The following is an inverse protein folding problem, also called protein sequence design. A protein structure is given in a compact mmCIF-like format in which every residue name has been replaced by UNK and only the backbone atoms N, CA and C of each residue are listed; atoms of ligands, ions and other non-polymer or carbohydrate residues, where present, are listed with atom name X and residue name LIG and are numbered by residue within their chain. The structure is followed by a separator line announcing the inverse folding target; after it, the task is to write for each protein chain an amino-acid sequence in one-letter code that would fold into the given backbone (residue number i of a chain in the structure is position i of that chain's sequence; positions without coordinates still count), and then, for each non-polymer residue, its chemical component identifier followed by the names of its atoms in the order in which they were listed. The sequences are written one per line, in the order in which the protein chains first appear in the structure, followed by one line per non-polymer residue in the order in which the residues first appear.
data_IF_426248878461
#
_entry.id   IF_426248878461
#
_cell.length_a   1.000
_cell.length_b   1.000
_cell.length_c   1.000
_cell.angle_alpha   90.00
_cell.angle_beta   90.00
_cell.angle_gamma   90.00
#
_symmetry.space_group_name_H-M   'P 1'
#
loop_
_entity.id
_entity.type
_entity.pdbx_description
1 polymer ?
#
# COMPACT_ATOMS: atom_id res chain seq x y z
N UNK A 1 13.36 22.85 -15.22
CA UNK A 1 12.08 22.03 -14.44
C UNK A 1 12.19 21.59 -13.20
N UNK A 2 12.53 22.03 -12.46
CA UNK A 2 13.13 22.02 -10.87
C UNK A 2 12.08 22.36 -9.78
N UNK A 3 10.66 23.04 -10.42
CA UNK A 3 9.80 23.93 -9.60
C UNK A 3 8.82 23.43 -8.72
N UNK A 4 8.72 21.48 -9.08
CA UNK A 4 7.37 21.04 -8.62
C UNK A 4 7.69 20.73 -6.88
N UNK A 5 8.84 20.50 -6.58
CA UNK A 5 9.69 19.97 -5.55
C UNK A 5 9.81 20.89 -4.43
N UNK A 6 9.97 21.61 -4.85
CA UNK A 6 10.40 23.07 -3.99
C UNK A 6 9.05 23.93 -3.53
N UNK A 7 7.80 22.89 -3.62
CA UNK A 7 6.27 23.54 -3.42
C UNK A 7 6.00 22.63 -2.14
N UNK A 8 6.69 21.25 -2.11
CA UNK A 8 5.99 20.96 -1.07
C UNK A 8 7.10 20.75 0.34
N UNK A 9 8.15 21.05 0.15
CA UNK A 9 9.23 21.13 0.97
C UNK A 9 8.35 22.84 1.19
N UNK A 10 8.70 23.70 0.61
CA UNK A 10 8.08 24.84 1.14
C UNK A 10 6.30 24.84 1.95
N UNK A 11 5.48 24.25 1.67
CA UNK A 11 4.10 23.68 2.45
C UNK A 11 4.73 23.15 3.55
N UNK A 12 5.53 22.14 3.81
CA UNK A 12 6.13 21.69 5.14
C UNK A 12 6.38 22.65 5.87
N UNK A 13 6.89 24.15 5.45
CA UNK A 13 6.56 25.43 6.85
C UNK A 13 5.73 25.72 6.66
N UNK A 14 4.84 26.08 6.18
CA UNK A 14 3.97 26.67 6.24
C UNK A 14 2.57 26.28 7.21
N UNK A 15 2.14 24.84 6.77
CA UNK A 15 0.86 24.13 7.36
C UNK A 15 0.92 23.90 8.86
N UNK A 16 0.36 24.54 9.64
CA UNK A 16 0.08 24.42 10.39
C UNK A 16 -1.39 23.56 11.21
N UNK A 17 -1.92 22.46 11.49
CA UNK A 17 -2.44 21.77 11.92
C UNK A 17 -3.40 21.73 13.43
N UNK A 18 -4.25 22.47 13.75
CA UNK A 18 -4.62 22.00 14.90
C UNK A 18 -5.89 21.00 15.40
N UNK A 19 -5.51 20.19 15.91
CA UNK A 19 -6.31 19.06 16.40
C UNK A 19 -6.74 18.77 18.30
N UNK A 20 -8.06 19.01 18.36
CA UNK A 20 -8.76 19.18 19.60
C UNK A 20 -8.79 17.44 20.28
N UNK A 21 -8.41 17.68 21.21
CA UNK A 21 -8.44 16.17 22.02
C UNK A 21 -9.38 15.97 23.12
N UNK A 22 -10.33 15.59 22.78
CA UNK A 22 -11.36 15.80 24.13
C UNK A 22 -10.84 15.42 25.55
N UNK A 23 -11.06 16.40 26.76
CA UNK A 23 -10.63 16.05 27.62
C UNK A 23 -8.84 16.70 28.22
N UNK A 24 -8.17 16.48 27.20
CA UNK A 24 -6.67 17.39 27.05
C UNK A 24 -6.61 18.46 26.61
N UNK A 25 -7.07 18.87 25.46
CA UNK A 25 -7.03 20.29 24.51
C UNK A 25 -6.40 20.36 23.00
N UNK A 26 -5.82 21.52 23.17
CA UNK A 26 -5.47 21.85 21.78
C UNK A 26 -4.39 21.31 21.33
N UNK A 27 -3.57 20.06 20.50
CA UNK A 27 -2.62 20.33 20.10
C UNK A 27 -2.26 20.74 18.31
N UNK A 28 -0.83 21.94 18.63
CA UNK A 28 -0.70 22.15 17.32
C UNK A 28 0.48 21.21 16.93
N UNK A 29 0.39 20.87 15.42
CA UNK A 29 1.20 19.97 14.41
C UNK A 29 1.63 20.64 13.38
N UNK A 30 3.24 20.39 13.06
CA UNK A 30 3.57 21.15 11.72
C UNK A 30 4.08 20.08 11.35
N UNK A 31 4.94 19.91 11.05
CA UNK A 31 5.18 19.11 9.97
C UNK A 31 5.33 17.32 10.44
N UNK A 32 5.05 16.80 11.72
CA UNK A 32 4.79 15.49 11.96
C UNK A 32 3.85 14.82 11.17
N UNK A 33 2.83 15.08 10.46
CA UNK A 33 1.83 14.47 9.38
C UNK A 33 2.30 14.53 8.40
N UNK A 34 3.35 15.01 7.62
CA UNK A 34 4.09 14.42 6.29
C UNK A 34 5.59 13.74 6.74
N UNK A 35 5.85 13.40 8.11
CA UNK A 35 7.05 12.67 8.34
C UNK A 35 7.06 11.49 8.53
N UNK A 36 5.35 11.62 9.31
CA UNK A 36 4.52 10.05 9.48
C UNK A 36 4.32 9.56 8.08
N UNK A 37 4.24 9.86 7.04
CA UNK A 37 3.81 9.29 5.87
C UNK A 37 5.37 9.23 4.78
N UNK A 38 6.32 10.17 5.56
CA UNK A 38 7.48 9.87 4.73
C UNK A 38 8.20 8.85 5.26
N UNK A 39 7.82 8.30 6.23
CA UNK A 39 8.61 6.78 6.71
C UNK A 39 8.49 5.55 5.41
N UNK A 40 7.30 5.63 4.89
CA UNK A 40 6.67 4.65 4.11
C UNK A 40 7.49 4.53 2.72
N UNK A 41 8.34 5.93 2.18
CA UNK A 41 9.04 5.99 1.06
C UNK A 41 10.62 6.00 1.75
N UNK A 42 11.17 6.68 2.92
CA UNK A 42 12.47 6.78 3.38
C UNK A 42 12.35 5.88 5.11
N UNK A 43 12.51 4.74 4.61
CA UNK A 43 12.20 4.15 6.29
C UNK A 43 13.42 4.40 7.17
N UNK A 44 14.73 4.65 6.93
CA UNK A 44 15.63 5.35 7.36
C UNK A 44 15.62 6.46 8.31
N UNK A 45 14.22 7.50 8.35
CA UNK A 45 14.08 8.40 8.88
C UNK A 45 13.72 7.62 10.32
N UNK A 46 12.68 6.77 10.69
CA UNK A 46 12.60 5.64 11.45
C UNK A 46 13.24 4.80 11.78
N UNK A 47 14.76 5.03 11.25
CA UNK A 47 15.89 4.23 11.65
C UNK A 47 15.80 2.53 11.23
N UNK A 48 14.71 2.55 10.21
CA UNK A 48 14.77 0.89 9.31
C UNK A 48 15.72 1.21 8.32
N UNK A 49 16.17 0.32 8.47
CA UNK A 49 17.18 -0.58 6.99
C UNK A 49 16.57 -1.05 5.62
N UNK A 50 15.16 -1.11 5.75
CA UNK A 50 13.98 -1.57 5.20
C UNK A 50 14.06 -0.82 3.50
N UNK A 51 13.59 -1.36 2.55
CA UNK A 51 13.05 -0.54 1.15
C UNK A 51 12.08 0.50 1.42
N UNK A 52 11.82 1.36 0.57
CA UNK A 52 11.00 2.48 0.77
C UNK A 52 9.50 1.32 -0.23
N UNK A 53 8.49 1.30 0.15
CA UNK A 53 6.96 1.26 -0.71
C UNK A 53 7.43 1.41 -2.28
N UNK A 54 7.61 2.44 -2.51
CA UNK A 54 8.06 2.90 -4.22
C UNK A 54 9.32 1.86 -4.37
N UNK A 55 9.78 1.66 -3.83
CA UNK A 55 11.14 0.46 -4.57
C UNK A 55 10.92 -0.63 -4.30
N UNK A 56 10.19 -1.16 -3.54
CA UNK A 56 9.92 -2.51 -3.21
C UNK A 56 8.87 -3.38 -4.23
N UNK A 57 8.01 -1.82 -4.77
CA UNK A 57 6.91 -2.02 -5.35
C UNK A 57 7.68 -2.35 -7.35
N UNK A 58 8.61 -1.16 -7.30
CA UNK A 58 8.95 -1.07 -8.47
C UNK A 58 10.41 -2.76 -9.04
N UNK A 59 10.64 -3.36 -7.55
CA UNK A 59 11.45 -4.21 -8.00
C UNK A 59 10.63 -5.29 -8.36
N UNK A 60 9.49 -5.63 -7.50
CA UNK A 60 8.21 -6.48 -8.15
C UNK A 60 7.88 -6.60 -9.69
N UNK A 61 7.58 -5.20 -10.18
CA UNK A 61 7.61 -4.87 -11.61
C UNK A 61 8.20 -5.26 -12.15
N UNK A 62 9.57 -4.64 -12.13
CA UNK A 62 11.29 -5.49 -12.70
C UNK A 62 11.26 -7.01 -12.81
N UNK A 63 10.71 -7.31 -11.51
CA UNK A 63 10.98 -8.84 -11.72
C UNK A 63 10.05 -9.60 -12.61
N UNK A 64 8.54 -8.58 -12.19
CA UNK A 64 6.98 -9.60 -13.13
C UNK A 64 7.56 -9.61 -14.87
N UNK A 65 8.16 -8.14 -15.21
CA UNK A 65 9.20 -7.66 -16.53
C UNK A 65 9.91 -9.09 -17.18
N UNK A 66 11.44 -9.22 -15.93
CA UNK A 66 11.84 -9.99 -16.75
C UNK A 66 11.52 -11.63 -16.73
N UNK A 67 10.08 -12.19 -16.32
CA UNK A 67 10.15 -13.41 -16.14
C UNK A 67 9.25 -13.64 -17.16
N UNK A 68 9.03 -12.36 -17.85
CA UNK A 68 8.45 -13.16 -19.38
C UNK A 68 6.96 -13.62 -19.26
N UNK A 69 6.28 -14.12 -18.73
CA UNK A 69 5.34 -14.48 -17.93
C UNK A 69 4.18 -14.75 -18.91
N UNK A 70 4.32 -13.60 -20.00
CA UNK A 70 3.13 -13.39 -21.33
C UNK A 70 3.57 -12.37 -22.45
N UNK A 71 3.39 -12.49 -23.05
CA UNK A 71 3.45 -11.43 -24.37
C UNK A 71 3.30 -10.26 -24.25
N UNK A 72 1.93 -9.80 -23.41
CA UNK A 72 1.65 -8.45 -22.88
C UNK A 72 1.72 -8.42 -21.67
N UNK A 73 2.42 -6.99 -21.44
CA UNK A 73 2.97 -7.05 -19.90
C UNK A 73 2.17 -6.47 -19.12
N UNK A 74 -0.07 -6.10 -19.40
CA UNK A 74 -0.88 -5.27 -18.98
C UNK A 74 -0.45 -6.23 -17.10
N UNK A 75 -0.57 -7.46 -17.28
CA UNK A 75 -0.57 -8.18 -16.36
C UNK A 75 -0.07 -7.71 -14.74
N UNK A 76 1.02 -6.87 -15.17
CA UNK A 76 1.40 -6.68 -13.96
C UNK A 76 1.58 -4.96 -13.61
N UNK A 77 0.45 -4.38 -14.57
CA UNK A 77 0.97 -2.33 -14.76
C UNK A 77 -0.23 -2.08 -13.73
N UNK A 78 -0.67 -2.90 -12.92
CA UNK A 78 -2.14 -2.66 -12.35
C UNK A 78 -1.49 -2.79 -10.64
N UNK A 79 -1.36 -1.96 -10.08
CA UNK A 79 -0.86 -1.78 -8.49
C UNK A 79 -2.03 -1.27 -8.01
N UNK A 80 -2.75 -2.34 -7.39
CA UNK A 80 -4.02 -2.27 -6.40
C UNK A 80 -3.56 -1.81 -4.62
N UNK A 81 -4.16 -0.78 -4.66
CA UNK A 81 -4.07 -0.26 -2.86
C UNK A 81 -4.91 -0.97 -2.32
N UNK A 82 -4.34 -1.28 -1.00
CA UNK A 82 -5.14 -2.19 -0.11
C UNK A 82 -4.65 -1.91 1.58
N UNK A 83 -5.80 -1.89 2.37
CA UNK A 83 -5.46 -1.67 3.95
C UNK A 83 -5.68 -0.36 4.33
N UNK A 84 -5.75 0.31 5.55
CA UNK A 84 -5.66 1.48 6.11
C UNK A 84 -4.99 2.49 5.52
N UNK A 85 -3.28 2.18 5.93
CA UNK A 85 -2.01 2.94 5.38
C UNK A 85 -2.66 3.32 4.05
N UNK A 86 -3.02 2.39 3.18
CA UNK A 86 -3.52 2.91 1.85
C UNK A 86 -4.39 4.16 1.21
N UNK A 87 -5.14 4.22 2.48
CA UNK A 87 -6.07 5.60 2.67
C UNK A 87 -5.25 7.00 3.17
N UNK A 88 -4.27 7.21 3.21
CA UNK A 88 -3.33 8.41 3.54
C UNK A 88 -3.45 8.89 2.16
N UNK A 89 -3.79 10.24 2.68
CA UNK A 89 -4.10 11.59 1.01
C UNK A 89 -2.57 11.92 1.07
N UNK A 90 -2.64 11.82 -0.59
CA UNK A 90 -1.42 11.98 -1.83
C UNK A 90 -0.80 10.60 -2.10
N UNK A 91 -0.92 9.24 -1.42
CA UNK A 91 -0.12 8.42 -1.40
C UNK A 91 -0.32 7.58 -2.80
N UNK A 92 -1.18 7.57 -3.62
CA UNK A 92 -1.96 7.09 -5.23
C UNK A 92 -0.76 8.01 -5.66
N UNK A 93 -1.41 9.25 -5.94
CA UNK A 93 -0.18 10.35 -6.89
C UNK A 93 1.66 10.31 -6.43
N UNK A 94 1.92 10.12 -5.08
CA UNK A 94 2.81 9.74 -4.55
C UNK A 94 3.69 8.55 -5.21
N UNK A 95 3.10 7.62 -5.18
CA UNK A 95 3.50 6.34 -5.57
C UNK A 95 3.42 6.33 -7.00
N UNK A 96 2.54 6.74 -7.84
CA UNK A 96 2.46 6.84 -9.40
C UNK A 96 3.99 7.60 -9.81
N UNK A 97 3.90 8.77 -9.62
CA UNK A 97 4.70 9.81 -9.22
C UNK A 97 6.23 8.96 -9.33
N UNK A 98 6.90 8.43 -8.36
CA UNK A 98 7.67 7.25 -7.63
C UNK A 98 8.27 6.48 -8.22
N UNK A 99 7.22 5.52 -9.34
CA UNK A 99 7.22 4.86 -10.05
C UNK A 99 7.93 5.00 -11.64
N UNK A 100 7.18 6.29 -11.77
CA UNK A 100 7.78 6.48 -13.30
C UNK A 100 8.68 6.95 -13.26
N UNK A 101 9.40 7.66 -11.76
CA UNK A 101 10.96 7.95 -11.95
C UNK A 101 11.94 6.93 -11.87
N UNK A 102 11.60 5.59 -10.79
CA UNK A 102 12.78 4.59 -10.45
C UNK A 102 12.90 3.59 -11.76
N UNK A 103 11.84 3.56 -12.72
CA UNK A 103 11.38 2.01 -13.84
C UNK A 103 11.79 2.95 -15.16
N UNK A 104 12.41 2.03 -15.94
CA UNK A 104 12.88 2.81 -17.28
C UNK A 104 11.28 3.04 -18.28
N UNK A 105 11.31 4.00 -18.88
CA UNK A 105 9.87 4.27 -19.68
C UNK A 105 9.15 3.45 -20.51
N UNK A 106 10.24 2.29 -20.96
CA UNK A 106 9.84 1.08 -21.63
C UNK A 106 8.68 -0.19 -20.54
N UNK A 107 9.02 -0.16 -19.50
CA UNK A 107 8.31 -0.46 -18.25
C UNK A 107 7.54 0.02 -17.75
N UNK A 108 7.55 1.57 -17.27
CA UNK A 108 6.46 2.79 -16.84
C UNK A 108 5.59 3.17 -17.15
N UNK A 109 5.57 2.81 -18.78
CA UNK A 109 4.61 3.20 -19.65
C UNK A 109 3.12 2.57 -19.55
N UNK A 110 2.07 2.71 -18.74
CA UNK A 110 1.11 2.48 -18.82
C UNK A 110 0.56 1.69 -17.21
N UNK A 111 1.76 1.98 -16.53
CA UNK A 111 1.46 1.76 -14.94
C UNK A 111 0.09 2.70 -14.36
N UNK A 112 -0.31 2.00 -13.45
CA UNK A 112 -1.63 2.51 -12.93
C UNK A 112 -1.67 2.26 -11.52
N UNK A 113 -1.90 3.46 -10.63
CA UNK A 113 -2.17 2.89 -9.25
C UNK A 113 -3.53 3.09 -8.96
N UNK A 114 -3.79 2.38 -7.96
CA UNK A 114 -5.67 2.46 -7.87
C UNK A 114 -5.70 2.50 -6.58
N UNK A 115 -6.41 3.63 -5.99
CA UNK A 115 -6.63 3.75 -4.44
C UNK A 115 -7.62 2.35 -3.99
N UNK A 116 -7.33 1.97 -2.65
CA UNK A 116 -8.93 1.33 -2.01
C UNK A 116 -10.03 1.62 -2.56
N UNK A 117 -10.69 0.86 -3.15
CA UNK A 117 -11.96 1.08 -3.58
C UNK A 117 -13.16 1.47 -2.37
N UNK A 118 -12.48 0.66 -1.78
CA UNK A 118 -14.10 0.70 -0.24
C UNK A 118 -12.80 0.95 0.81
N UNK A 119 -12.20 1.81 0.66
CA UNK A 119 -11.27 2.53 1.99
C UNK A 119 -10.04 1.23 2.12
N UNK A 120 -10.14 0.97 3.87
CA UNK A 120 -9.90 0.23 4.65
C UNK A 120 -10.65 -0.69 4.68
N UNK A 121 -11.74 -0.98 4.29
CA UNK A 121 -12.56 -2.61 4.50
C UNK A 121 -12.23 -3.36 2.88
N UNK A 122 -11.59 -2.33 2.06
CA UNK A 122 -11.70 -3.35 0.83
C UNK A 122 -11.14 -4.72 0.52
N UNK A 123 -10.00 -4.98 1.65
CA UNK A 123 -10.10 -6.52 1.67
C UNK A 123 -11.46 -7.35 2.79
N UNK A 124 -12.15 -6.82 3.30
CA UNK A 124 -12.88 -7.55 3.81
C UNK A 124 -14.55 -7.28 2.70
N UNK A 125 -14.26 -6.37 1.79
CA UNK A 125 -15.62 -6.49 0.52
C UNK A 125 -14.90 -7.33 -0.07
N UNK A 126 -13.57 -7.91 -0.40
CA UNK A 126 -13.48 -8.64 -1.50
C UNK A 126 -13.64 -10.13 -1.10
N UNK A 127 -13.41 -10.23 0.81
CA UNK A 127 -14.24 -11.30 1.19
C UNK A 127 -15.75 -11.52 0.81
N UNK A 128 -16.15 -10.96 0.92
CA UNK A 128 -17.90 -10.54 0.67
C UNK A 128 -18.19 -10.94 -0.26
N UNK A 129 -17.44 -9.98 -1.25
CA UNK A 129 -17.90 -11.06 -2.64
C UNK A 129 -18.04 -12.11 -3.61
N UNK A 130 -16.87 -12.63 -2.64
CA UNK A 130 -16.20 -14.11 -2.69
C UNK A 130 -17.14 -14.64 -2.17
N UNK A 131 -17.79 -14.47 -1.02
CA UNK A 131 -18.30 -15.69 -0.16
C UNK A 131 -19.86 -15.78 -1.12
N UNK A 132 -20.27 -15.18 -1.66
CA UNK A 132 -21.50 -14.97 -2.45
C UNK A 132 -20.92 -15.83 -3.52
N UNK A 133 -19.99 -16.08 -4.21
CA UNK A 133 -19.98 -17.22 -5.66
C UNK A 133 -20.53 -18.55 -5.06
N UNK A 134 -21.42 -19.00 -6.09
CA UNK A 134 -22.36 -20.11 -6.16
C UNK A 134 -20.83 -21.30 -5.70
N UNK A 135 -19.11 -20.87 -6.10
CA UNK A 135 -18.68 -21.71 -6.31
C UNK A 135 -17.47 -22.23 -4.82
N UNK A 136 -18.37 -21.24 -3.89
CA UNK A 136 -17.66 -20.61 -3.18
C UNK A 136 -17.55 -22.07 -2.00
N UNK A 137 -18.86 -22.78 -1.51
CA UNK A 137 -18.74 -23.44 -0.24
C UNK A 137 -17.90 -24.84 -0.70
N UNK A 138 -18.06 -24.98 -2.58
CA UNK A 138 -17.18 -26.29 -2.77
C UNK A 138 -15.65 -26.05 -3.47
N UNK A 139 -15.15 -25.12 -3.34
CA UNK A 139 -14.20 -24.57 -3.97
C UNK A 139 -12.49 -24.00 -2.47
N UNK A 140 -13.68 -23.33 -1.91
CA UNK A 140 -13.01 -22.32 -1.04
C UNK A 140 -13.18 -23.14 0.62
N UNK A 141 -14.35 -23.78 0.91
CA UNK A 141 -14.41 -23.93 2.15
C UNK A 141 -14.41 -25.69 2.15
N UNK A 142 -13.51 -25.47 3.55
CA UNK A 142 -13.64 -27.57 3.93
C UNK A 142 -14.61 -27.89 5.06
N UNK A 143 -14.99 -28.64 4.72
CA UNK A 143 -16.13 -29.21 5.62
C UNK A 143 -15.93 -29.32 6.81
N UNK A 144 -16.59 -29.60 8.02
CA UNK A 144 -16.54 -30.14 9.45
C UNK A 144 -15.69 -31.47 9.18
N UNK A 145 -16.60 -32.45 8.67
CA UNK A 145 -16.09 -34.00 8.60
C UNK A 145 -14.59 -33.82 7.39
N UNK A 146 -14.36 -33.19 6.53
CA UNK A 146 -13.00 -33.13 6.03
C UNK A 146 -12.03 -32.53 6.98
N UNK A 147 -12.39 -31.15 7.78
CA UNK A 147 -11.57 -30.80 9.15
C UNK A 147 -10.84 -32.09 9.68
N UNK A 148 -9.48 -32.28 9.56
CA UNK A 148 -8.58 -32.58 10.49
C UNK A 148 -7.87 -32.01 11.27
N UNK A 149 -8.65 -32.12 13.31
CA UNK A 149 -8.13 -31.50 13.84
C UNK A 149 -6.49 -32.09 14.08
N UNK A 150 -5.86 -30.83 13.88
CA UNK A 150 -4.71 -30.92 14.43
C UNK A 150 -4.63 -31.34 15.88
N UNK A 151 -3.80 -32.47 16.40
CA UNK A 151 -3.36 -32.56 17.47
C UNK A 151 -2.69 -31.85 18.74
N UNK A 152 -3.19 -31.30 19.37
CA UNK A 152 -2.85 -30.30 20.59
C UNK A 152 -1.33 -30.19 20.25
N UNK A 153 -0.96 -29.71 19.45
CA UNK A 153 0.97 -29.33 20.06
C UNK A 153 0.99 -28.95 21.55
N UNK A 154 1.38 -30.00 21.95
CA UNK A 154 1.90 -29.84 23.43
C UNK A 154 2.51 -28.59 23.78
N UNK A 155 2.83 -27.69 23.41
CA UNK A 155 3.59 -26.97 24.36
C UNK A 155 4.00 -27.27 25.42
N UNK A 156 5.34 -27.93 25.71
CA UNK A 156 5.79 -28.38 26.95
C UNK A 156 6.92 -27.35 26.80
N UNK A 157 6.43 -26.09 27.61
CA UNK A 157 7.27 -24.94 28.27
C UNK A 157 7.97 -26.20 29.82
#
# INVERSE_FOLDING_TARGET
MLSGWMNLQNLCYVAIFSYEVPVVGWFTLKQEPFLTGEILFQPLIAGLSSKGLHQAVALCIEQCHAAGLSPDDSWFKTVVLAGGTACLPGLVERLDKELRLLLPPSISSGIRVIPPPYGADSAWYGAKLLSNLSTFPSSWCIDKKDFRPKSKRNFFW
#
